data_IF_954718358415
#
_entry.id   IF_954718358415
#
_cell.length_a   1.000
_cell.length_b   1.000
_cell.length_c   1.000
_cell.angle_alpha   90.00
_cell.angle_beta   90.00
_cell.angle_gamma   90.00
#
_symmetry.space_group_name_H-M   'P 1'
#
loop_
_entity.id
_entity.type
_entity.pdbx_description
1 polymer ?
#
# COMPACT_ATOMS: atom_id res chain seq x y z
N UNK A 1 -8.80 -2.93 -29.26
CA UNK A 1 -8.58 -4.15 -27.56
C UNK A 1 -8.75 -3.00 -26.39
N UNK A 2 -9.41 -2.95 -25.47
CA UNK A 2 -8.87 -2.57 -24.09
C UNK A 2 -8.02 -2.81 -23.42
N UNK A 3 -6.98 -1.90 -23.32
CA UNK A 3 -5.83 -1.91 -22.71
C UNK A 3 -6.38 -2.30 -20.90
N UNK A 4 -5.70 -2.85 -20.37
CA UNK A 4 -6.15 -2.91 -18.93
C UNK A 4 -5.79 -1.29 -18.21
N UNK A 5 -6.81 -0.94 -16.98
CA UNK A 5 -5.83 0.48 -16.70
C UNK A 5 -4.58 -0.01 -15.99
N UNK A 6 -3.75 0.85 -15.51
CA UNK A 6 -2.46 1.27 -15.06
C UNK A 6 -3.14 1.91 -13.82
N UNK A 7 -2.23 1.52 -12.54
CA UNK A 7 -2.75 1.84 -10.86
C UNK A 7 -1.30 1.50 -10.67
N UNK A 8 -1.42 2.74 -9.72
CA UNK A 8 0.03 2.02 -8.50
C UNK A 8 -0.14 0.90 -7.75
N UNK A 9 1.22 0.30 -7.73
CA UNK A 9 0.83 -0.56 -6.47
C UNK A 9 1.70 -0.11 -5.44
N UNK A 10 1.04 0.51 -4.15
CA UNK A 10 1.64 0.42 -3.06
C UNK A 10 2.75 0.07 -2.80
N UNK A 11 3.12 -1.39 -2.39
CA UNK A 11 4.23 -1.62 -1.96
C UNK A 11 5.56 -1.67 -3.20
N UNK A 12 5.52 -1.43 -3.52
CA UNK A 12 6.68 -1.20 -5.03
C UNK A 12 6.73 0.26 -5.12
N UNK A 13 5.59 1.02 -5.15
CA UNK A 13 5.47 2.08 -5.86
C UNK A 13 5.61 2.62 -6.89
N UNK A 14 5.18 1.15 -7.94
CA UNK A 14 5.41 1.12 -9.26
C UNK A 14 3.99 1.15 -9.82
N UNK A 15 4.10 1.35 -11.30
CA UNK A 15 2.68 1.24 -11.95
C UNK A 15 2.46 -0.31 -12.31
N UNK A 16 1.67 -0.60 -12.35
CA UNK A 16 0.93 -1.96 -12.30
C UNK A 16 -0.27 -2.08 -13.48
N UNK A 17 -0.54 -2.72 -14.54
CA UNK A 17 -1.67 -3.32 -14.68
C UNK A 17 -2.78 -3.96 -13.84
N UNK A 18 -3.71 -3.20 -13.77
CA UNK A 18 -5.01 -4.02 -12.74
C UNK A 18 -5.76 -5.02 -14.13
N UNK A 19 -5.62 -6.02 -13.94
CA UNK A 19 -6.44 -7.23 -15.04
C UNK A 19 -7.66 -7.95 -13.90
N UNK A 20 -7.47 -7.88 -12.63
CA UNK A 20 -9.40 -8.52 -12.15
C UNK A 20 -9.46 -7.75 -10.95
N UNK A 21 -10.56 -7.34 -10.69
CA UNK A 21 -10.80 -7.35 -9.06
C UNK A 21 -11.41 -9.07 -8.34
N UNK A 22 -11.26 -9.53 -7.65
CA UNK A 22 -11.74 -10.54 -7.41
C UNK A 22 -11.94 -10.76 -5.95
N UNK A 23 -12.91 -11.12 -5.57
CA UNK A 23 -13.92 -11.37 -4.40
C UNK A 23 -12.84 -12.99 -3.87
N UNK A 24 -12.53 -12.79 -2.76
CA UNK A 24 -12.01 -13.95 -1.87
C UNK A 24 -12.99 -14.50 -0.76
N UNK A 25 -13.24 -15.58 -0.25
CA UNK A 25 -14.22 -16.52 0.28
C UNK A 25 -14.06 -15.74 1.77
N UNK A 26 -13.25 -14.97 2.57
CA UNK A 26 -13.37 -14.25 3.50
C UNK A 26 -14.51 -12.74 2.99
N UNK A 27 -14.86 -12.97 1.83
CA UNK A 27 -15.85 -11.09 1.45
C UNK A 27 -14.89 -10.85 1.13
N UNK A 28 -13.61 -10.43 1.70
CA UNK A 28 -12.79 -9.23 1.03
C UNK A 28 -12.49 -9.02 -0.36
N UNK A 29 -12.23 -8.26 -1.10
CA UNK A 29 -11.87 -7.51 -2.44
C UNK A 29 -10.20 -7.59 -2.18
N UNK A 30 -10.18 -8.48 -3.28
CA UNK A 30 -8.37 -8.25 -3.88
C UNK A 30 -7.90 -7.86 -5.10
N UNK A 31 -6.95 -7.23 -5.39
CA UNK A 31 -6.41 -7.05 -7.10
C UNK A 31 -5.84 -7.58 -7.67
N UNK A 32 -5.77 -8.33 -8.78
CA UNK A 32 -5.05 -9.11 -9.44
C UNK A 32 -3.95 -7.96 -10.35
N UNK A 33 -3.21 -8.10 -10.41
CA UNK A 33 -1.88 -7.38 -11.12
C UNK A 33 -0.61 -7.87 -11.53
N UNK A 34 -0.12 -7.19 -12.73
CA UNK A 34 0.86 -7.61 -13.17
C UNK A 34 1.68 -6.27 -13.75
N UNK A 35 2.81 -6.45 -13.21
CA UNK A 35 4.24 -5.62 -13.81
C UNK A 35 4.95 -5.89 -14.87
N UNK A 36 6.00 -5.26 -15.00
CA UNK A 36 7.22 -5.51 -15.63
C UNK A 36 8.19 -5.11 -14.93
N UNK A 37 9.26 -5.76 -14.51
CA UNK A 37 10.38 -5.09 -13.82
C UNK A 37 11.20 -5.33 -15.24
N UNK A 38 12.26 -4.01 -15.29
CA UNK A 38 13.45 -3.50 -16.20
C UNK A 38 14.78 -3.95 -15.31
N UNK A 39 15.45 -4.80 -15.77
CA UNK A 39 17.24 -4.98 -15.24
C UNK A 39 18.12 -4.63 -16.59
N UNK A 40 19.36 -4.23 -16.38
CA UNK A 40 20.43 -4.12 -17.25
C UNK A 40 20.66 -5.10 -18.01
N UNK A 41 20.00 -6.12 -18.25
CA UNK A 41 20.20 -7.63 -18.74
C UNK A 41 18.64 -8.33 -19.78
N UNK A 42 17.66 -7.52 -19.06
CA UNK A 42 16.65 -7.97 -19.57
C UNK A 42 15.37 -7.16 -19.21
N UNK A 43 14.16 -8.01 -19.18
CA UNK A 43 12.60 -7.77 -18.55
C UNK A 43 11.72 -8.64 -18.08
N UNK A 44 11.61 -8.96 -17.04
CA UNK A 44 10.91 -10.15 -15.98
C UNK A 44 9.60 -9.43 -15.77
N UNK A 45 8.37 -9.95 -16.35
CA UNK A 45 7.54 -9.95 -16.19
C UNK A 45 6.50 -10.52 -14.96
N UNK A 46 5.99 -9.79 -13.76
CA UNK A 46 5.54 -9.89 -12.72
C UNK A 46 3.73 -9.76 -12.23
N UNK A 47 3.71 -10.83 -11.26
CA UNK A 47 2.32 -10.63 -11.21
C UNK A 47 2.01 -11.28 -9.59
N UNK A 48 1.25 -10.46 -9.17
CA UNK A 48 0.21 -10.22 -7.83
C UNK A 48 -0.93 -10.60 -7.56
N UNK A 49 -1.59 -11.46 -6.33
CA UNK A 49 -2.90 -11.26 -5.79
C UNK A 49 -2.72 -10.14 -4.65
N UNK A 50 -3.01 -8.70 -4.23
CA UNK A 50 -3.18 -8.29 -3.56
C UNK A 50 -4.46 -8.00 -3.29
N UNK A 51 -3.97 -6.92 -1.70
CA UNK A 51 -5.09 -6.63 -1.32
C UNK A 51 -5.87 -5.45 -1.90
N UNK A 52 -7.30 -5.00 -1.67
CA UNK A 52 -7.71 -3.86 -2.53
C UNK A 52 -7.19 -2.24 -1.67
N UNK A 53 -6.64 -2.14 -0.63
CA UNK A 53 -5.96 -1.07 0.06
C UNK A 53 -4.31 -1.01 -0.29
N UNK A 54 -3.24 -1.99 -1.33
CA UNK A 54 -2.20 -1.87 -1.94
C UNK A 54 -2.61 -1.38 -3.55
N UNK A 55 -3.54 -1.23 -3.74
CA UNK A 55 -3.66 -0.24 -5.16
C UNK A 55 -4.38 0.99 -4.80
N UNK A 56 -3.83 2.01 -5.69
CA UNK A 56 -3.87 3.37 -5.35
C UNK A 56 -5.69 3.23 -6.12
N UNK A 57 -6.02 4.53 -5.46
CA UNK A 57 -7.54 4.38 -5.99
C UNK A 57 -7.40 5.27 -7.80
N UNK A 58 -7.96 4.85 -8.84
CA UNK A 58 -8.08 5.62 -9.93
C UNK A 58 -8.83 7.00 -9.65
N UNK A 59 -8.55 7.91 -10.35
CA UNK A 59 -9.85 9.14 -10.15
C UNK A 59 -10.79 8.88 -11.11
N UNK A 60 -12.04 8.90 -11.02
CA UNK A 60 -13.11 8.83 -11.34
C UNK A 60 -13.77 7.79 -11.56
N UNK A 61 -13.21 6.49 -11.06
CA UNK A 61 -13.27 5.07 -11.00
C UNK A 61 -14.37 5.41 -9.42
N UNK A 62 -15.96 4.58 -9.83
CA UNK A 62 -16.56 4.40 -8.68
C UNK A 62 -15.71 2.90 -7.64
N UNK A 63 -15.89 3.22 -6.55
CA UNK A 63 -15.45 2.34 -5.79
C UNK A 63 -16.25 1.63 -4.29
N UNK A 64 -17.46 2.13 -4.73
CA UNK A 64 -18.32 1.66 -3.65
C UNK A 64 -18.65 0.47 -3.22
N UNK A 65 -18.43 -0.60 -4.51
CA UNK A 65 -18.72 -2.05 -4.11
C UNK A 65 -17.13 -2.83 -3.61
N UNK A 66 -16.11 -2.09 -3.75
CA UNK A 66 -14.77 -2.58 -2.82
C UNK A 66 -14.52 -1.93 -1.85
N UNK A 67 -14.89 -2.42 -0.74
CA UNK A 67 -14.47 -2.49 0.76
C UNK A 67 -12.74 -2.05 0.94
N UNK A 68 -12.59 -0.70 1.23
CA UNK A 68 -11.24 -0.15 1.38
C UNK A 68 -11.11 0.01 2.88
N UNK A 69 -10.15 -0.09 3.64
CA UNK A 69 -9.96 0.45 4.81
C UNK A 69 -9.36 1.92 4.57
N UNK A 70 -10.64 2.86 4.88
CA UNK A 70 -10.14 4.52 4.96
C UNK A 70 -10.92 5.22 4.11
N UNK A 71 -11.47 4.62 3.18
CA UNK A 71 -12.83 5.20 2.20
C UNK A 71 -14.08 5.29 2.77
N UNK A 72 -14.65 5.21 4.15
CA UNK A 72 -15.61 5.28 4.42
C UNK A 72 -15.85 5.89 5.95
N UNK A 73 -16.02 7.64 5.22
CA UNK A 73 -15.72 8.59 6.68
C UNK A 73 -16.70 7.48 7.91
N UNK A 74 -17.98 7.06 7.59
CA UNK A 74 -19.00 6.05 8.69
C UNK A 74 -18.45 5.09 9.06
N UNK A 75 -17.58 4.37 8.44
CA UNK A 75 -16.64 2.84 8.62
C UNK A 75 -15.68 3.39 9.95
N UNK A 76 -15.48 4.43 10.48
CA UNK A 76 -15.02 4.67 11.47
C UNK A 76 -15.79 4.66 12.58
N UNK A 77 -16.05 3.85 14.16
CA UNK A 77 -16.92 4.25 15.24
C UNK A 77 -16.45 5.96 15.42
N UNK A 78 -17.01 6.60 15.79
CA UNK A 78 -16.29 7.87 16.42
C UNK A 78 -15.35 7.43 17.69
N UNK A 79 -14.28 8.04 17.08
CA UNK A 79 -12.88 7.64 17.99
C UNK A 79 -13.11 8.73 19.34
N UNK A 80 -13.56 7.42 20.24
CA UNK A 80 -13.47 8.14 22.04
C UNK A 80 -12.18 8.74 21.86
N UNK A 81 -11.64 10.06 22.54
CA UNK A 81 -10.26 10.09 22.86
C UNK A 81 -10.19 9.49 23.97
N UNK A 82 -10.77 9.30 25.00
CA UNK A 82 -10.59 8.78 26.31
C UNK A 82 -10.51 7.43 26.68
N UNK A 83 -10.67 6.35 25.34
CA UNK A 83 -10.32 4.95 25.01
C UNK A 83 -8.81 4.68 24.73
N UNK A 84 -8.34 4.02 25.84
CA UNK A 84 -6.82 3.52 25.32
C UNK A 84 -6.31 2.97 24.81
N UNK A 85 -7.53 2.17 24.47
CA UNK A 85 -7.92 0.79 22.88
C UNK A 85 -8.39 1.70 21.47
N UNK A 86 -8.15 3.24 21.54
CA UNK A 86 -8.59 3.67 20.21
C UNK A 86 -7.38 3.72 19.26
N UNK A 87 -7.79 3.27 17.90
CA UNK A 87 -6.55 3.05 16.91
C UNK A 87 -5.75 4.06 16.57
N UNK A 88 -6.25 5.28 17.22
CA UNK A 88 -5.59 6.48 17.01
C UNK A 88 -4.29 7.03 17.79
N UNK A 89 -4.75 6.41 18.64
CA UNK A 89 -4.09 6.16 20.37
C UNK A 89 -2.70 5.17 20.29
N UNK A 90 -2.73 4.58 19.23
CA UNK A 90 -1.94 3.46 19.28
C UNK A 90 -1.04 3.74 18.25
N UNK A 91 -0.47 4.89 17.19
CA UNK A 91 0.12 5.09 16.49
C UNK A 91 1.05 6.97 17.20
N UNK A 92 0.61 7.20 17.53
CA UNK A 92 1.18 8.24 18.81
C UNK A 92 2.94 7.76 19.07
N UNK A 93 3.18 6.56 19.13
CA UNK A 93 4.32 6.05 20.17
C UNK A 93 5.14 5.11 19.08
N UNK A 94 4.48 5.01 18.00
CA UNK A 94 5.47 3.49 17.36
C UNK A 94 5.97 4.17 16.53
N UNK A 95 6.00 5.45 15.58
CA UNK A 95 6.56 5.31 14.44
C UNK A 95 7.63 6.63 14.59
N UNK A 96 7.49 7.25 15.85
CA UNK A 96 8.36 8.51 16.35
C UNK A 96 9.49 7.86 16.68
N UNK A 97 10.07 7.21 17.35
CA UNK A 97 11.33 6.30 18.19
C UNK A 97 11.65 5.36 17.01
N UNK A 98 10.80 4.77 16.29
CA UNK A 98 11.86 3.99 15.00
C UNK A 98 12.50 5.13 14.13
N UNK A 99 11.87 5.93 13.86
CA UNK A 99 12.56 7.39 12.80
C UNK A 99 13.64 7.78 13.75
N UNK A 100 13.86 7.87 14.96
CA UNK A 100 14.53 8.50 15.60
C UNK A 100 15.78 7.98 15.61
N UNK A 101 15.26 6.66 16.42
CA UNK A 101 16.44 5.81 16.29
C UNK A 101 16.94 4.89 14.99
N UNK A 102 16.89 5.33 14.04
CA UNK A 102 17.42 5.38 12.56
C UNK A 102 17.78 6.69 12.15
N UNK A 103 17.17 7.57 12.43
CA UNK A 103 18.44 8.83 12.49
C UNK A 103 19.67 8.80 12.95
N UNK A 104 19.46 8.45 14.41
CA UNK A 104 20.92 7.88 15.61
C UNK A 104 21.82 7.38 14.70
N UNK A 105 20.94 6.31 14.36
CA UNK A 105 21.90 5.15 13.33
C UNK A 105 22.65 5.67 12.42
N UNK A 106 22.19 6.39 11.62
CA UNK A 106 22.34 7.26 10.04
C UNK A 106 24.00 8.31 10.41
N UNK A 107 23.78 9.21 11.65
CA UNK A 107 24.53 9.96 12.08
C UNK A 107 26.30 9.29 12.90
N UNK A 108 25.88 7.51 13.07
CA UNK A 108 27.35 6.71 13.60
C UNK A 108 27.76 6.13 12.29
N UNK A 109 27.42 6.19 11.35
CA UNK A 109 27.93 5.29 10.15
C UNK A 109 28.94 6.04 9.51
N UNK A 110 29.90 5.60 9.54
CA UNK A 110 30.87 6.19 8.85
C UNK A 110 31.32 6.14 7.51
N UNK A 111 31.74 7.00 6.57
CA UNK A 111 31.57 6.80 5.25
C UNK A 111 31.58 5.48 4.92
N UNK A 112 30.83 5.32 3.51
CA UNK A 112 31.28 4.28 2.83
C UNK A 112 32.02 4.20 1.88
N UNK A 113 33.02 3.12 1.42
CA UNK A 113 34.13 3.00 0.62
C UNK A 113 33.86 3.25 -0.54
N UNK A 114 34.17 4.36 -1.78
CA UNK A 114 33.85 3.68 -3.22
C UNK A 114 34.14 2.98 -3.88
N UNK A 115 33.46 2.44 -4.40
CA UNK A 115 34.00 1.66 -5.44
C UNK A 115 33.14 1.68 -7.21
#
# INVERSE_FOLDING_TARGET
MRVPPVVTYRPTGGPAYLVAWEKHPDRTWWARLLWIEIAGDGYTGRHARVTADDVAPIPGQDYRAVPRRGLDPRSYPPSDPTDPRDPSNRSRNRGGDRYREALERARHRGPEPDF
#
